data_IF_952328559175
#
_entry.id   IF_952328559175
#
_cell.length_a   1.000
_cell.length_b   1.000
_cell.length_c   1.000
_cell.angle_alpha   90.00
_cell.angle_beta   90.00
_cell.angle_gamma   90.00
#
_symmetry.space_group_name_H-M   'P 1'
#
loop_
_entity.id
_entity.type
_entity.pdbx_description
1 polymer ?
#
# COMPACT_ATOMS: atom_id res chain seq x y z
N UNK A 1 5.48 7.00 -11.63
CA UNK A 1 4.31 7.15 -10.31
C UNK A 1 3.14 6.31 -11.17
N UNK A 2 2.22 6.72 -12.57
CA UNK A 2 1.50 5.52 -13.35
C UNK A 2 2.34 4.08 -13.18
N UNK A 3 3.55 4.28 -14.04
CA UNK A 3 4.09 2.71 -13.79
C UNK A 3 3.80 2.01 -12.26
N UNK A 4 4.37 2.95 -11.68
CA UNK A 4 4.17 2.30 -9.88
C UNK A 4 3.01 1.78 -9.47
N UNK A 5 1.78 2.60 -9.95
CA UNK A 5 0.33 2.48 -9.67
C UNK A 5 0.02 1.18 -10.32
N UNK A 6 0.36 1.00 -11.46
CA UNK A 6 -0.03 -0.33 -12.66
C UNK A 6 0.62 -1.54 -11.84
N UNK A 7 1.70 -1.29 -11.10
CA UNK A 7 2.56 -2.41 -10.37
C UNK A 7 1.62 -3.05 -9.05
N UNK A 8 1.93 -1.55 -7.89
CA UNK A 8 0.79 -2.25 -6.91
C UNK A 8 -0.52 -2.87 -7.24
N UNK A 9 -1.40 -2.10 -8.19
CA UNK A 9 -2.34 -2.94 -8.71
C UNK A 9 -2.26 -4.76 -9.05
N UNK A 10 -1.17 -4.65 -9.90
CA UNK A 10 -0.85 -6.60 -9.72
C UNK A 10 -0.64 -6.58 -8.58
N UNK A 11 0.49 -6.57 -7.67
CA UNK A 11 0.17 -6.86 -6.16
C UNK A 11 -0.98 -6.91 -5.50
N UNK A 12 -2.03 -5.87 -5.58
CA UNK A 12 -2.58 -6.31 -4.52
C UNK A 12 -3.82 -7.44 -5.41
N UNK A 13 -4.08 -7.19 -6.63
CA UNK A 13 -4.78 -8.28 -7.46
C UNK A 13 -3.98 -9.78 -7.41
N UNK A 14 -3.01 -9.66 -7.04
CA UNK A 14 -2.09 -10.96 -6.50
C UNK A 14 -2.06 -11.35 -5.23
N UNK A 15 -2.96 -10.40 -4.45
CA UNK A 15 -2.97 -10.86 -2.60
C UNK A 15 -1.93 -10.63 -1.90
N UNK A 16 -0.47 -9.50 -2.57
CA UNK A 16 0.42 -9.69 -2.16
C UNK A 16 0.80 -9.11 -0.52
N UNK A 17 1.14 -9.85 0.44
CA UNK A 17 1.51 -8.88 1.68
C UNK A 17 1.70 -7.22 1.41
N UNK A 18 0.90 -6.65 2.37
CA UNK A 18 1.43 -5.20 2.08
C UNK A 18 2.88 -4.41 3.00
N UNK A 19 3.37 -5.40 3.61
CA UNK A 19 4.93 -4.93 4.14
C UNK A 19 5.79 -5.30 2.72
N UNK A 20 5.02 -6.19 1.43
CA UNK A 20 5.97 -6.61 0.24
C UNK A 20 5.80 -5.13 -0.43
N UNK A 21 4.29 -4.99 -0.23
CA UNK A 21 4.03 -3.50 -1.23
C UNK A 21 5.30 -2.40 -0.97
N UNK A 22 5.09 -2.30 0.74
CA UNK A 22 6.31 -0.82 0.83
C UNK A 22 7.57 -1.79 0.58
N UNK A 23 8.07 -2.56 0.80
CA UNK A 23 9.22 -2.48 0.36
C UNK A 23 9.66 -2.31 -0.86
N UNK A 24 8.41 -2.99 -1.97
CA UNK A 24 8.79 -2.63 -3.32
C UNK A 24 8.31 -0.76 -3.41
N UNK A 25 7.78 0.05 -2.94
CA UNK A 25 7.28 1.02 -2.56
C UNK A 25 9.04 1.79 -2.32
N UNK A 26 10.11 1.03 -1.76
CA UNK A 26 11.35 1.95 -0.89
C UNK A 26 11.89 1.71 -1.94
N UNK A 27 11.84 0.26 -2.63
CA UNK A 27 13.40 0.50 -3.42
C UNK A 27 13.03 0.92 -4.86
N UNK A 28 11.94 1.59 -5.03
CA UNK A 28 11.89 2.10 -6.18
C UNK A 28 12.20 3.61 -6.65
N UNK A 29 13.50 3.37 -7.17
CA UNK A 29 14.21 4.91 -7.88
C UNK A 29 13.41 5.40 -7.91
N UNK A 30 12.19 6.11 -8.44
CA UNK A 30 11.28 6.74 -9.27
C UNK A 30 10.65 7.30 -8.75
N UNK A 31 10.57 6.50 -7.25
CA UNK A 31 9.42 6.80 -5.98
C UNK A 31 9.87 6.62 -4.74
N UNK A 32 9.44 8.02 -4.36
CA UNK A 32 9.99 8.60 -2.99
C UNK A 32 8.61 8.02 -2.01
N UNK A 33 8.90 7.34 -1.59
CA UNK A 33 7.84 6.53 0.02
C UNK A 33 7.48 8.33 1.33
N UNK A 34 6.75 8.32 1.00
CA UNK A 34 5.66 9.17 2.12
C UNK A 34 4.54 8.80 2.32
N UNK A 35 4.12 9.46 2.98
CA UNK A 35 2.24 9.01 3.80
C UNK A 35 1.61 9.56 2.60
N UNK A 36 2.10 10.61 1.99
CA UNK A 36 0.57 11.87 1.07
C UNK A 36 1.28 10.43 0.03
N UNK A 37 2.27 10.25 -0.79
CA UNK A 37 2.74 8.87 -1.95
C UNK A 37 2.21 7.68 -1.60
N UNK A 38 2.23 7.24 -0.56
CA UNK A 38 1.35 5.95 -0.17
C UNK A 38 -0.12 6.11 -0.77
N UNK A 39 -0.78 7.18 -0.01
CA UNK A 39 -2.08 7.72 -0.17
C UNK A 39 -2.47 7.25 -1.89
N UNK A 40 -1.61 8.47 -2.54
CA UNK A 40 -2.19 8.56 -3.89
C UNK A 40 -1.61 7.22 -4.58
N UNK A 41 -0.92 6.03 -4.16
CA UNK A 41 -0.59 4.99 -5.29
C UNK A 41 -1.26 4.24 -5.14
N UNK A 42 -2.60 4.35 -3.98
CA UNK A 42 -3.66 3.23 -3.58
C UNK A 42 -4.41 4.21 -4.03
N UNK A 43 -5.04 5.10 -4.11
CA UNK A 43 -5.96 5.57 -5.02
C UNK A 43 -5.78 5.72 -6.00
N UNK A 44 -4.52 5.64 -7.19
CA UNK A 44 -4.70 5.33 -8.61
C UNK A 44 -4.53 3.84 -8.93
N UNK A 45 -3.92 3.30 -7.99
CA UNK A 45 -3.63 1.56 -8.46
C UNK A 45 -5.21 1.03 -8.30
N UNK A 46 -6.04 1.69 -7.12
CA UNK A 46 -7.39 0.36 -6.90
C UNK A 46 -8.21 1.00 -6.60
N UNK A 47 -8.05 2.31 -6.75
CA UNK A 47 -9.20 3.29 -6.25
C UNK A 47 -9.63 2.84 -4.65
N UNK A 48 -8.82 2.51 -4.18
CA UNK A 48 -8.72 2.89 -2.02
C UNK A 48 -9.16 4.28 -2.13
N UNK A 49 -10.41 4.44 -1.21
CA UNK A 49 -11.00 6.29 -0.76
C UNK A 49 -9.71 6.42 0.45
N UNK A 50 -9.52 7.66 0.54
CA UNK A 50 -8.36 8.30 1.25
C UNK A 50 -8.70 7.94 2.42
N UNK A 51 -9.97 7.81 3.19
CA UNK A 51 -10.05 7.30 4.58
C UNK A 51 -9.69 5.78 4.87
N UNK A 52 -9.89 4.61 3.86
CA UNK A 52 -9.63 3.46 4.29
C UNK A 52 -8.11 3.58 4.11
N UNK A 53 -7.21 3.97 2.98
CA UNK A 53 -5.44 4.27 2.81
C UNK A 53 -5.42 4.95 4.11
N UNK A 54 -5.86 5.98 4.90
CA UNK A 54 -5.02 6.57 6.05
C UNK A 54 -5.07 5.20 7.29
N UNK A 55 -6.38 3.90 7.29
CA UNK A 55 -6.20 3.32 8.13
C UNK A 55 -4.93 2.59 7.86
N UNK A 56 -4.64 1.99 6.70
CA UNK A 56 -3.16 1.55 6.45
C UNK A 56 -1.84 2.16 6.83
N UNK A 57 -2.20 3.68 6.96
CA UNK A 57 -1.24 4.55 8.22
C UNK A 57 -0.61 4.11 9.18
N UNK A 58 -2.03 3.83 9.81
CA UNK A 58 -1.85 3.43 11.72
C UNK A 58 -0.74 2.78 12.16
N UNK A 59 -0.46 2.01 11.03
CA UNK A 59 1.09 0.41 11.22
C UNK A 59 2.25 1.82 10.98
N UNK A 60 2.41 2.58 10.54
CA UNK A 60 3.14 3.21 10.15
C UNK A 60 3.81 4.38 10.90
N UNK A 61 5.41 4.70 11.29
CA UNK A 61 5.54 5.77 11.13
C UNK A 61 5.28 7.04 10.20
N UNK A 62 5.73 8.24 10.47
CA UNK A 62 6.09 9.18 9.15
C UNK A 62 7.24 8.99 7.95
N UNK A 63 7.89 8.27 8.76
CA UNK A 63 9.08 8.06 7.43
C UNK A 63 8.65 6.68 7.67
N UNK A 64 7.60 6.37 7.00
CA UNK A 64 7.24 4.96 6.38
C UNK A 64 8.03 3.26 7.30
N UNK A 65 8.08 3.36 8.49
CA UNK A 65 8.63 2.13 9.06
C UNK A 65 7.92 1.77 9.80
N UNK A 66 7.60 0.42 9.74
CA UNK A 66 6.41 -0.05 11.12
C UNK A 66 6.56 0.21 12.07
N UNK A 67 5.30 0.46 12.88
CA UNK A 67 5.61 1.15 14.38
C UNK A 67 5.01 -0.55 14.85
N UNK A 68 4.17 -1.42 14.35
CA UNK A 68 4.20 -2.94 14.59
C UNK A 68 5.01 -4.04 14.15
N UNK A 69 4.57 -5.20 14.04
CA UNK A 69 5.18 -6.43 13.68
C UNK A 69 4.70 -6.55 12.70
N UNK A 70 5.70 -7.38 11.23
CA UNK A 70 5.12 -7.17 10.12
C UNK A 70 3.58 -8.02 9.93
N UNK A 71 3.59 -9.20 10.39
CA UNK A 71 2.34 -9.60 10.82
C UNK A 71 1.39 -8.88 10.90
N UNK A 72 1.24 -7.60 12.10
CA UNK A 72 -0.04 -6.87 12.39
C UNK A 72 0.13 -5.99 11.21
N UNK A 73 1.46 -5.18 10.43
CA UNK A 73 1.14 -4.44 8.88
C UNK A 73 0.53 -5.57 7.67
N UNK A 74 0.65 -6.71 7.76
CA UNK A 74 0.12 -7.42 6.46
C UNK A 74 -1.68 -7.87 7.04
N UNK A 75 -2.07 -7.52 8.28
CA UNK A 75 -3.41 -8.25 8.86
C UNK A 75 -4.11 -6.57 8.48
N UNK A 76 -3.73 -5.67 8.95
CA UNK A 76 -4.17 -4.38 8.67
C UNK A 76 -3.96 -4.29 7.41
N UNK A 77 -3.14 -4.32 6.27
CA UNK A 77 -3.17 -4.55 4.26
C UNK A 77 -4.41 -5.43 4.11
N UNK A 78 -5.03 -6.72 4.39
CA UNK A 78 -5.70 -7.46 3.98
C UNK A 78 -7.02 -6.99 4.33
N UNK A 79 -7.47 -6.52 5.78
CA UNK A 79 -8.27 -5.91 6.16
C UNK A 79 -9.02 -4.76 5.45
N UNK A 80 -7.96 -4.02 4.63
CA UNK A 80 -8.27 -2.63 3.96
C UNK A 80 -8.40 -3.32 2.18
N UNK A 81 -7.32 -3.63 2.08
CA UNK A 81 -7.00 -4.16 0.49
C UNK A 81 -7.87 -5.80 0.08
N UNK A 82 -8.14 -6.70 0.66
CA UNK A 82 -9.17 -7.65 0.37
C UNK A 82 -10.32 -7.66 -0.28
N UNK A 83 -11.39 -6.30 -0.55
CA UNK A 83 -12.01 -5.57 -1.19
C UNK A 83 -11.88 -5.02 -2.33
N UNK A 84 -10.66 -5.13 -2.95
CA UNK A 84 -9.93 -4.71 -3.91
C UNK A 84 -9.59 -5.52 -4.92
N UNK A 85 -9.24 -7.28 -4.11
CA UNK A 85 -8.81 -8.26 -4.97
C UNK A 85 -9.15 -8.43 -6.29
N UNK A 86 -10.66 -8.52 -6.31
CA UNK A 86 -11.82 -9.01 -6.97
C UNK A 86 -12.07 -7.81 -8.57
N UNK A 87 -11.92 -6.49 -8.21
CA UNK A 87 -12.21 -5.81 -8.63
C UNK A 87 -11.29 -5.07 -10.53
N UNK A 88 -11.78 -5.88 -10.88
CA UNK A 88 -10.92 -6.05 -12.54
C UNK A 88 -11.64 -5.12 -13.39
#
# INVERSE_FOLDING_TARGET
MEETSAEVRRMVMAGVALSKIVEFLRDEDEFVLTPFNFLMVFRQAVGVPMPDSRTMLEVFDADMNPLSSIGDVDRMGDRVLARYRSKA
#
